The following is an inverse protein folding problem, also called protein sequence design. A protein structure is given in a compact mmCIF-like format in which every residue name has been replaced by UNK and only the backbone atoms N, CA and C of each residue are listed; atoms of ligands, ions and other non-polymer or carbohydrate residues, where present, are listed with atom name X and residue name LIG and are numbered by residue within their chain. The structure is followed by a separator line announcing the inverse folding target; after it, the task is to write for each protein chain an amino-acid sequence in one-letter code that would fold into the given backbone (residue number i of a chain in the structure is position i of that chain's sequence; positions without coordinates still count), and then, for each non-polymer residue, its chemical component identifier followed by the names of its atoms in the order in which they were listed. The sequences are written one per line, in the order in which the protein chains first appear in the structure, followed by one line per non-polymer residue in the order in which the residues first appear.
data_IF_525852881072
#
_entry.id   IF_525852881072
#
_cell.length_a   1.000
_cell.length_b   1.000
_cell.length_c   1.000
_cell.angle_alpha   90.00
_cell.angle_beta   90.00
_cell.angle_gamma   90.00
#
_symmetry.space_group_name_H-M   'P 1'
#
loop_
_entity.id
_entity.type
_entity.pdbx_description
1 polymer ?
#
# COMPACT_ATOMS: atom_id res chain seq x y z
N UNK A 1 -18.39 -37.51 -2.48
CA UNK A 1 -19.80 -36.55 -2.98
C UNK A 1 -18.65 -35.60 -1.53
N UNK A 2 -19.08 -35.70 -0.16
CA UNK A 2 -18.57 -34.84 0.63
C UNK A 2 -17.08 -33.65 0.41
N UNK A 3 -16.00 -34.89 0.25
CA UNK A 3 -14.60 -34.61 -0.13
C UNK A 3 -14.41 -33.37 -1.35
N UNK A 4 -15.05 -33.35 -2.52
CA UNK A 4 -15.19 -32.28 -3.70
C UNK A 4 -15.77 -31.12 -3.18
N UNK A 5 -16.31 -30.87 -2.00
CA UNK A 5 -17.07 -29.97 -1.78
C UNK A 5 -16.02 -29.40 -0.60
N UNK A 6 -15.50 -29.67 0.49
CA UNK A 6 -14.61 -29.30 0.64
C UNK A 6 -13.08 -28.38 0.29
N UNK A 7 -12.60 -29.31 -0.89
CA UNK A 7 -11.68 -29.25 -1.83
C UNK A 7 -11.69 -28.05 -2.34
N UNK A 8 -13.56 -27.41 -2.84
CA UNK A 8 -13.73 -26.28 -3.29
C UNK A 8 -13.81 -24.74 -2.15
N UNK A 9 -14.21 -25.10 -1.17
CA UNK A 9 -14.11 -24.05 -0.42
C UNK A 9 -13.17 -23.70 0.20
N UNK A 10 -12.00 -25.12 0.24
CA UNK A 10 -10.52 -24.48 0.72
C UNK A 10 -9.81 -23.64 -0.66
N UNK A 11 -10.20 -24.02 -1.77
CA UNK A 11 -9.54 -23.00 -3.13
C UNK A 11 -10.10 -21.55 -3.26
N UNK A 12 -11.56 -21.71 -2.82
CA UNK A 12 -12.51 -20.48 -2.66
C UNK A 12 -11.78 -19.10 -1.63
N UNK A 13 -11.91 -19.77 -0.65
CA UNK A 13 -10.82 -19.29 0.34
C UNK A 13 -9.33 -18.89 -0.10
N UNK A 14 -8.61 -19.72 -0.31
CA UNK A 14 -7.37 -19.32 -0.83
C UNK A 14 -7.06 -18.39 -2.16
N UNK A 15 -8.25 -18.73 -3.25
CA UNK A 15 -8.26 -17.47 -4.25
C UNK A 15 -8.63 -16.09 -3.72
N UNK A 16 -9.75 -16.38 -2.48
CA UNK A 16 -10.33 -14.75 -2.13
C UNK A 16 -8.77 -13.98 -1.81
N UNK A 17 -8.24 -14.42 -0.92
CA UNK A 17 -6.83 -14.19 0.10
C UNK A 17 -5.66 -14.12 -0.73
N UNK A 18 -5.82 -14.58 -1.93
CA UNK A 18 -4.62 -13.73 -2.57
C UNK A 18 -5.20 -12.50 -3.49
N UNK A 19 -6.83 -12.41 -3.80
CA UNK A 19 -7.14 -11.30 -4.47
C UNK A 19 -7.28 -10.46 -3.86
N UNK A 20 -7.37 -10.59 -2.00
CA UNK A 20 -7.38 -9.58 -0.95
C UNK A 20 -6.14 -8.64 -0.43
N UNK A 21 -5.13 -9.53 -0.60
CA UNK A 21 -3.73 -9.08 -0.89
C UNK A 21 -3.21 -8.57 -2.28
N UNK A 22 -4.23 -8.74 -3.27
CA UNK A 22 -3.44 -7.92 -4.92
C UNK A 22 -4.69 -6.32 -4.77
N UNK A 23 -5.30 -6.41 -4.10
CA UNK A 23 -6.50 -5.14 -3.90
C UNK A 23 -5.33 -4.53 -2.40
N UNK A 24 -4.73 -4.93 -1.75
CA UNK A 24 -4.29 -4.52 -1.02
C UNK A 24 -2.70 -3.48 -1.14
N UNK A 25 -2.35 -4.25 -1.77
CA UNK A 25 -0.76 -3.69 -2.71
C UNK A 25 -1.29 -2.98 -3.34
N UNK A 26 -2.34 -3.22 -4.33
CA UNK A 26 -2.82 -1.81 -5.02
C UNK A 26 -3.28 -0.53 -4.14
N UNK A 27 -3.42 -0.71 -2.88
CA UNK A 27 -3.96 0.40 -1.90
C UNK A 27 -3.20 1.31 -1.31
N UNK A 28 -1.85 0.15 -1.06
CA UNK A 28 -0.51 0.76 -0.56
C UNK A 28 0.04 1.46 -1.41
N UNK A 29 0.64 0.69 -2.86
CA UNK A 29 1.05 1.47 -3.89
C UNK A 29 0.23 2.91 -4.45
N UNK A 30 -1.28 2.91 -4.22
CA UNK A 30 -1.57 3.82 -4.57
C UNK A 30 -1.21 5.07 -3.34
N UNK A 31 -1.98 4.76 -2.11
CA UNK A 31 -1.17 5.62 -1.20
C UNK A 31 0.49 6.20 -1.20
N UNK A 32 1.30 5.42 -1.90
CA UNK A 32 3.04 5.98 -1.71
C UNK A 32 2.86 7.08 -2.51
N UNK A 33 2.07 6.38 -4.23
CA UNK A 33 2.33 7.31 -4.98
C UNK A 33 1.96 8.93 -5.01
N UNK A 34 0.86 8.95 -4.66
CA UNK A 34 0.27 10.22 -3.73
C UNK A 34 1.08 10.98 -3.25
N UNK A 35 1.37 10.33 -1.98
CA UNK A 35 1.93 11.13 -0.95
C UNK A 35 3.81 11.60 -1.24
N UNK A 36 4.13 11.04 -2.87
CA UNK A 36 5.25 11.03 -3.19
C UNK A 36 4.83 11.96 -4.24
N UNK A 37 4.26 12.06 -5.09
CA UNK A 37 3.60 12.93 -6.20
C UNK A 37 2.84 14.36 -5.83
N UNK A 38 2.32 14.49 -4.43
CA UNK A 38 2.18 15.59 -3.50
C UNK A 38 3.70 16.64 -2.82
N UNK A 39 4.71 15.77 -2.29
CA UNK A 39 5.65 16.03 -2.41
C UNK A 39 6.28 17.24 -3.01
N UNK A 40 6.27 16.20 -4.29
CA UNK A 40 7.11 17.02 -5.97
C UNK A 40 6.29 18.15 -6.40
N UNK A 41 5.12 18.00 -6.32
CA UNK A 41 3.50 19.11 -6.35
C UNK A 41 4.07 20.31 -5.64
N UNK A 42 4.12 20.01 -4.44
CA UNK A 42 4.61 21.14 -3.47
C UNK A 42 5.62 21.87 -3.59
N UNK A 43 7.06 21.27 -3.96
CA UNK A 43 8.57 21.39 -4.06
C UNK A 43 8.18 22.36 -5.71
N UNK A 44 7.51 22.11 -6.54
CA UNK A 44 7.26 22.79 -7.70
C UNK A 44 6.56 24.37 -7.73
N UNK A 45 5.76 24.30 -7.07
CA UNK A 45 4.55 25.12 -6.66
C UNK A 45 5.69 26.30 -5.80
N UNK A 46 5.82 26.04 -4.84
CA UNK A 46 6.66 26.86 -3.98
C UNK A 46 8.54 27.38 -4.69
N UNK A 47 8.31 26.97 -5.40
CA UNK A 47 10.28 27.42 -6.40
C UNK A 47 10.74 27.56 -5.77
N UNK A 48 10.84 26.52 -4.73
CA UNK A 48 12.25 26.62 -3.73
C UNK A 48 13.64 25.97 -4.36
N UNK A 49 14.36 26.58 -5.05
CA UNK A 49 16.01 26.00 -5.28
C UNK A 49 15.98 24.90 -4.27
N UNK A 50 15.78 24.87 -3.11
CA UNK A 50 16.34 23.73 -1.90
C UNK A 50 14.85 23.08 -2.01
N UNK A 51 15.25 21.96 -2.68
CA UNK A 51 14.11 20.68 -2.57
C UNK A 51 13.62 20.10 -1.01
N UNK A 52 13.50 20.82 -0.47
CA UNK A 52 13.30 20.93 1.06
C UNK A 52 12.34 19.79 1.57
N UNK A 53 11.23 20.39 1.10
CA UNK A 53 9.99 20.00 0.80
C UNK A 53 9.80 18.35 0.05
N UNK A 54 10.56 17.78 -0.57
CA UNK A 54 10.62 16.37 -1.34
C UNK A 54 11.74 15.91 -0.39
N UNK A 55 12.73 16.13 0.16
CA UNK A 55 12.99 15.41 0.72
C UNK A 55 12.53 15.01 2.20
N UNK A 56 11.73 15.68 2.46
CA UNK A 56 11.16 15.67 4.02
C UNK A 56 9.75 14.58 3.54
N UNK A 57 9.59 14.49 2.67
CA UNK A 57 8.15 14.01 2.10
C UNK A 57 8.57 12.33 1.55
N UNK A 58 9.49 12.41 1.35
CA UNK A 58 10.44 11.39 0.26
C UNK A 58 10.73 10.95 2.21
N UNK A 59 11.47 10.96 3.04
CA UNK A 59 11.46 10.38 3.92
C UNK A 59 10.75 10.03 4.94
N UNK A 60 9.47 11.14 5.10
CA UNK A 60 7.98 10.10 5.64
C UNK A 60 7.36 9.42 4.61
N UNK A 61 7.10 9.40 3.71
CA UNK A 61 6.48 8.25 2.82
C UNK A 61 7.16 7.00 3.11
N UNK A 62 8.61 6.62 3.56
CA UNK A 62 9.30 5.70 3.54
C UNK A 62 8.63 5.00 5.23
N UNK A 63 8.43 5.74 5.57
CA UNK A 63 8.15 5.51 7.17
C UNK A 63 6.83 5.37 7.00
N UNK A 64 5.72 5.95 6.29
CA UNK A 64 4.44 5.88 6.16
C UNK A 64 4.21 4.52 5.32
N UNK A 65 4.76 4.08 4.32
CA UNK A 65 5.09 2.86 3.65
C UNK A 65 5.40 1.50 4.75
N UNK A 66 6.26 1.54 5.15
CA UNK A 66 6.75 0.80 6.63
C UNK A 66 5.53 0.52 7.50
N UNK A 67 5.19 1.63 7.76
CA UNK A 67 4.13 1.99 9.10
C UNK A 67 2.69 1.11 8.61
N UNK A 68 2.01 1.63 7.22
CA UNK A 68 0.77 1.47 6.84
C UNK A 68 1.63 -0.23 6.15
N UNK A 69 2.72 -0.93 5.86
CA UNK A 69 2.77 -2.46 5.46
C UNK A 69 2.86 -2.93 6.59
N UNK A 70 2.96 -2.96 7.92
CA UNK A 70 3.06 -3.51 9.33
C UNK A 70 1.69 -3.11 9.84
N UNK A 71 1.06 -2.11 9.89
CA UNK A 71 0.40 -1.83 10.25
C UNK A 71 -0.87 -3.10 9.55
N UNK A 72 -0.58 -3.14 8.41
CA UNK A 72 -1.80 -3.69 7.78
C UNK A 72 -1.68 -5.20 8.10
N UNK A 73 -0.23 -5.92 7.27
CA UNK A 73 -0.22 -6.65 8.02
C UNK A 73 -0.48 -7.46 9.29
N UNK A 74 -0.47 -7.15 10.58
CA UNK A 74 -0.98 -7.06 12.01
C UNK A 74 -2.82 -6.88 11.57
N UNK A 75 -2.70 -5.96 11.20
CA UNK A 75 -4.37 -5.56 11.04
C UNK A 75 -5.38 -6.62 10.23
N UNK A 76 -4.75 -7.76 9.62
CA UNK A 76 -5.66 -8.39 8.84
C UNK A 76 -5.92 -9.88 10.04
N UNK A 77 -6.89 -9.32 10.65
CA UNK A 77 -7.55 -10.33 11.59
C UNK A 77 -8.92 -10.05 10.74
#
# INVERSE_FOLDING_TARGET
MKKHEELEKDLRRKTNDYAKYSSLAFQMGFTIIIITFAGYGLDLLLKNEFKIFTIIFSILSVFLAIYFAVKDLLNNK
#
